data_IF_578455206862
#
_entry.id   IF_578455206862
#
_cell.length_a   1.000
_cell.length_b   1.000
_cell.length_c   1.000
_cell.angle_alpha   90.00
_cell.angle_beta   90.00
_cell.angle_gamma   90.00
#
_symmetry.space_group_name_H-M   'P 1'
#
loop_
_entity.id
_entity.type
_entity.pdbx_description
1 polymer ?
#
# COMPACT_ATOMS: atom_id res chain seq x y z
N UNK A 1 23.69 10.54 -16.43
CA UNK A 1 23.05 10.27 -15.35
C UNK A 1 23.19 8.68 -14.73
N UNK A 2 24.21 8.37 -13.30
CA UNK A 2 24.08 6.68 -13.04
C UNK A 2 22.80 6.60 -12.79
N UNK A 3 22.66 5.58 -13.70
CA UNK A 3 20.73 4.65 -13.56
C UNK A 3 20.89 4.65 -11.84
N UNK A 4 19.82 4.62 -11.53
CA UNK A 4 20.02 4.58 -10.03
C UNK A 4 19.15 3.20 -9.75
N UNK A 5 19.62 2.23 -8.92
CA UNK A 5 19.23 0.90 -8.45
C UNK A 5 18.10 0.56 -7.94
N UNK A 6 16.96 0.00 -8.97
CA UNK A 6 15.84 0.53 -8.63
C UNK A 6 15.18 -0.94 -8.76
N UNK A 7 14.34 -1.25 -7.37
CA UNK A 7 13.13 -2.55 -8.15
C UNK A 7 11.98 -2.31 -7.43
N UNK A 8 11.10 -2.51 -8.05
CA UNK A 8 9.53 -1.86 -7.87
C UNK A 8 8.94 -3.48 -7.59
N UNK A 9 8.68 -4.08 -6.80
CA UNK A 9 7.81 -5.14 -6.79
C UNK A 9 6.33 -5.03 -6.93
N UNK A 10 5.80 -5.69 -7.77
CA UNK A 10 4.06 -5.83 -8.10
C UNK A 10 3.73 -6.95 -7.92
N UNK A 11 3.10 -6.56 -6.27
CA UNK A 11 2.26 -7.56 -5.82
C UNK A 11 1.45 -8.18 -6.89
N UNK A 12 1.30 -9.75 -6.91
CA UNK A 12 0.57 -10.51 -7.91
C UNK A 12 -0.23 -12.03 -7.27
N UNK A 13 -1.36 -11.88 -7.23
CA UNK A 13 -1.94 -13.48 -7.12
C UNK A 13 -2.51 -14.03 -8.32
N UNK A 14 -2.52 -13.61 -9.64
CA UNK A 14 -3.09 -14.53 -10.53
C UNK A 14 -2.16 -13.73 -11.67
N UNK A 15 -1.96 -14.08 -12.98
CA UNK A 15 -1.28 -14.00 -14.45
C UNK A 15 -1.95 -12.21 -14.72
N UNK A 16 -1.27 -11.38 -15.16
CA UNK A 16 -1.63 -10.41 -15.74
C UNK A 16 -0.76 -9.66 -16.29
N UNK A 17 -1.06 -8.20 -17.24
CA UNK A 17 -0.23 -7.92 -17.55
C UNK A 17 0.94 -7.05 -17.24
N UNK A 18 2.24 -7.31 -17.06
CA UNK A 18 3.78 -6.72 -16.41
C UNK A 18 4.20 -5.84 -17.64
N UNK A 19 4.72 -4.64 -16.81
CA UNK A 19 5.91 -3.98 -17.50
C UNK A 19 6.79 -4.46 -18.08
N UNK A 20 7.38 -4.39 -19.33
CA UNK A 20 8.89 -4.83 -19.55
C UNK A 20 10.21 -3.91 -19.45
N UNK A 21 10.27 -3.02 -18.39
CA UNK A 21 11.12 -2.40 -17.79
C UNK A 21 11.53 -3.50 -16.70
N UNK A 22 13.10 -3.55 -16.43
CA UNK A 22 13.34 -4.49 -15.40
C UNK A 22 13.94 -3.98 -14.31
N UNK A 23 12.93 -2.84 -14.01
CA UNK A 23 12.80 -2.02 -12.63
C UNK A 23 11.69 -3.03 -11.53
N UNK A 24 10.67 -3.82 -12.48
CA UNK A 24 9.84 -4.58 -12.31
C UNK A 24 10.11 -5.59 -11.84
N UNK A 25 9.73 -5.97 -10.38
CA UNK A 25 9.54 -7.31 -10.24
C UNK A 25 7.75 -8.04 -9.97
N UNK A 26 7.66 -8.62 -10.66
CA UNK A 26 6.34 -9.67 -10.93
C UNK A 26 6.88 -10.64 -9.66
N UNK A 27 5.50 -10.51 -8.44
CA UNK A 27 5.91 -10.97 -6.72
C UNK A 27 4.87 -11.62 -6.93
N UNK A 28 4.83 -13.19 -6.99
CA UNK A 28 3.21 -13.94 -6.68
C UNK A 28 3.47 -13.81 -5.39
N UNK A 29 2.44 -13.20 -4.43
CA UNK A 29 2.06 -13.13 -3.12
C UNK A 29 1.38 -14.12 -2.62
N UNK A 30 1.88 -14.38 -1.54
CA UNK A 30 1.22 -15.54 -0.88
C UNK A 30 1.61 -17.00 -1.70
N UNK A 31 2.55 -16.84 -2.22
CA UNK A 31 2.70 -18.07 -3.12
C UNK A 31 2.82 -19.45 -1.86
N UNK A 32 2.91 -19.59 -0.92
CA UNK A 32 3.07 -20.36 -0.07
C UNK A 32 2.07 -21.44 -0.04
N UNK A 33 1.59 -22.25 -0.50
CA UNK A 33 0.71 -23.19 -0.85
C UNK A 33 -0.09 -23.00 -2.08
N UNK A 34 0.17 -22.58 -2.93
CA UNK A 34 -0.84 -22.13 -3.97
C UNK A 34 -0.20 -22.54 -5.62
N UNK A 35 -0.34 -23.04 -6.83
CA UNK A 35 -0.33 -23.10 -7.96
C UNK A 35 0.98 -22.08 -8.35
N UNK A 36 2.37 -22.35 -9.07
CA UNK A 36 3.02 -21.78 -9.90
C UNK A 36 2.70 -20.77 -10.92
N UNK A 37 2.47 -19.28 -10.74
CA UNK A 37 1.98 -18.51 -11.78
C UNK A 37 3.08 -17.86 -13.15
N UNK A 38 4.31 -18.41 -12.50
CA UNK A 38 6.01 -18.16 -13.53
C UNK A 38 6.18 -17.09 -12.72
N UNK A 39 5.56 -16.58 -11.75
CA UNK A 39 6.74 -15.28 -11.19
C UNK A 39 7.58 -16.10 -9.78
N UNK A 40 8.51 -14.65 -9.28
CA UNK A 40 9.43 -14.86 -8.37
C UNK A 40 8.20 -15.20 -7.29
N UNK A 41 7.73 -15.74 -6.56
CA UNK A 41 7.40 -16.30 -5.28
C UNK A 41 7.80 -15.00 -3.87
N UNK A 42 7.03 -14.95 -3.36
CA UNK A 42 7.16 -14.01 -1.82
C UNK A 42 7.60 -15.24 -0.47
N UNK A 43 7.58 -16.48 -1.10
CA UNK A 43 7.79 -17.86 0.09
C UNK A 43 8.91 -18.10 0.38
N UNK A 44 10.65 -17.69 -0.47
CA UNK A 44 10.98 -17.86 -0.32
C UNK A 44 12.33 -17.01 1.00
N UNK A 45 13.22 -16.98 1.06
CA UNK A 45 14.49 -16.60 2.41
C UNK A 45 13.56 -16.05 3.38
N UNK A 46 13.64 -15.03 4.34
CA UNK A 46 13.24 -14.47 5.36
C UNK A 46 11.37 -14.24 4.91
N UNK A 47 10.46 -14.69 5.32
CA UNK A 47 9.33 -14.44 4.70
C UNK A 47 8.10 -14.74 5.42
N UNK A 48 6.83 -13.61 5.58
CA UNK A 48 5.48 -14.20 5.65
C UNK A 48 3.98 -14.64 4.71
N UNK A 49 4.59 -15.21 3.30
CA UNK A 49 4.18 -15.40 2.96
C UNK A 49 2.68 -16.09 3.12
N UNK A 50 2.88 -17.32 3.83
CA UNK A 50 1.85 -17.83 4.51
C UNK A 50 0.52 -16.64 5.54
N UNK A 51 0.82 -15.62 5.49
CA UNK A 51 0.07 -14.75 5.78
C UNK A 51 -0.91 -13.67 5.03
N UNK A 52 -0.31 -14.18 3.53
CA UNK A 52 -1.21 -13.09 2.43
C UNK A 52 -2.77 -13.28 2.67
N UNK A 53 -3.49 -14.13 3.29
CA UNK A 53 -5.13 -14.16 3.41
C UNK A 53 -5.22 -12.59 4.08
N UNK A 54 -4.62 -12.21 5.16
CA UNK A 54 -4.72 -11.55 6.60
C UNK A 54 -3.70 -10.17 5.71
N UNK A 55 -2.64 -10.17 5.45
CA UNK A 55 -1.35 -9.19 5.38
C UNK A 55 -1.43 -8.74 3.40
N UNK A 56 -2.36 -9.36 3.00
CA UNK A 56 -2.57 -9.17 1.70
C UNK A 56 -1.01 -8.90 0.69
N UNK A 57 -0.64 -7.69 -0.05
CA UNK A 57 0.62 -7.14 -0.55
C UNK A 57 1.84 -7.01 0.18
N UNK A 58 1.34 -7.04 2.10
CA UNK A 58 2.52 -6.46 2.68
C UNK A 58 3.76 -8.08 3.08
N UNK A 59 2.92 -8.73 2.65
CA UNK A 59 3.92 -9.91 2.43
C UNK A 59 4.84 -10.09 1.24
N UNK A 60 4.44 -9.74 0.03
CA UNK A 60 5.37 -9.29 -0.37
C UNK A 60 6.54 -7.59 -0.26
N UNK A 61 6.22 -7.22 0.47
CA UNK A 61 6.50 -5.75 1.33
C UNK A 61 7.75 -6.78 1.99
N UNK A 62 7.14 -7.31 2.79
CA UNK A 62 8.05 -7.67 3.94
C UNK A 62 8.98 -8.71 3.09
N UNK A 63 8.89 -9.99 2.48
CA UNK A 63 9.90 -10.17 1.37
C UNK A 63 10.96 -9.39 0.35
N UNK A 64 10.52 -8.11 -0.06
CA UNK A 64 11.48 -7.56 -0.87
C UNK A 64 12.19 -6.40 0.50
N UNK A 65 11.90 -6.17 1.50
CA UNK A 65 12.16 -6.02 2.46
C UNK A 65 13.62 -6.52 2.69
N UNK A 66 13.78 -8.17 3.12
CA UNK A 66 14.48 -8.75 3.77
C UNK A 66 15.45 -9.27 3.00
N UNK A 67 15.00 -9.48 1.52
CA UNK A 67 15.46 -10.23 0.37
C UNK A 67 16.00 -9.46 -0.46
N UNK A 68 15.58 -8.26 -0.70
CA UNK A 68 16.50 -7.85 -1.94
C UNK A 68 16.84 -6.48 -1.41
N UNK A 69 18.25 -6.49 -2.06
CA UNK A 69 19.60 -5.51 -1.75
C UNK A 69 19.50 -4.32 -2.55
N UNK A 70 18.39 -3.71 -3.62
CA UNK A 70 18.73 -2.68 -3.94
C UNK A 70 18.67 -1.09 -3.33
N UNK A 71 19.45 -0.59 -3.84
CA UNK A 71 19.55 1.01 -3.35
C UNK A 71 17.86 1.85 -3.35
N UNK A 72 16.70 1.34 -4.27
CA UNK A 72 15.67 1.73 -3.46
C UNK A 72 14.79 0.60 -4.40
N UNK A 73 13.59 0.38 -2.93
CA UNK A 73 12.17 -0.29 -3.37
C UNK A 73 11.14 0.42 -3.91
N UNK A 74 10.26 -0.29 -4.17
CA UNK A 74 8.87 0.49 -4.59
C UNK A 74 7.99 -0.90 -4.41
N UNK A 75 6.52 -0.66 -4.09
CA UNK A 75 5.83 -1.58 -4.24
C UNK A 75 4.53 -1.34 -4.88
N UNK A 76 4.11 -2.19 -6.08
CA UNK A 76 2.63 -1.54 -6.52
C UNK A 76 1.66 -2.89 -6.52
N UNK A 77 0.33 -2.28 -7.43
CA UNK A 77 -0.59 -3.85 -7.09
C UNK A 77 -0.04 -4.15 -8.76
N UNK A 78 -0.70 -5.09 -8.53
CA UNK A 78 -0.65 -5.95 -10.61
C UNK A 78 -1.57 -4.90 -11.32
N UNK A 79 -2.44 -4.62 -10.99
CA UNK A 79 -3.81 -3.19 -11.76
C UNK A 79 -3.43 -1.98 -11.33
N UNK A 80 -2.34 -1.28 -10.74
CA UNK A 80 -1.93 0.32 -10.56
C UNK A 80 -0.27 0.10 -10.93
N UNK A 81 -0.43 1.10 -11.82
CA UNK A 81 0.98 1.17 -12.34
C UNK A 81 1.17 2.61 -12.14
N UNK A 82 2.68 2.89 -11.78
CA UNK A 82 2.40 4.92 -11.78
C UNK A 82 2.73 5.52 -12.82
N UNK A 83 2.64 6.25 -13.08
CA UNK A 83 2.44 6.98 -13.84
C UNK A 83 2.58 8.63 -14.09
N UNK A 84 3.51 8.98 -15.42
CA UNK A 84 3.85 10.99 -15.34
C UNK A 84 3.22 11.31 -16.70
N UNK A 85 2.64 10.28 -17.17
CA UNK A 85 2.22 10.69 -18.48
C UNK A 85 0.77 11.70 -18.36
N UNK A 86 0.16 12.91 -19.06
CA UNK A 86 -0.88 13.32 -19.36
C UNK A 86 -2.35 12.68 -19.11
N UNK A 87 -3.03 13.22 -18.63
CA UNK A 87 -4.98 12.78 -18.87
C UNK A 87 -5.02 12.50 -20.43
N UNK A 88 -4.20 12.78 -21.38
CA UNK A 88 -4.72 13.19 -22.73
C UNK A 88 -3.48 11.70 -23.28
N UNK A 89 -2.83 11.94 -23.17
CA UNK A 89 -2.07 10.62 -23.26
C UNK A 89 -2.54 9.33 -22.58
N UNK A 90 -2.94 9.28 -21.47
CA UNK A 90 -3.97 7.72 -21.20
C UNK A 90 -4.85 7.66 -21.84
N UNK A 91 -5.12 8.22 -22.43
CA UNK A 91 -6.54 8.40 -23.23
C UNK A 91 -6.85 7.87 -24.59
N UNK A 92 -5.55 7.85 -25.01
CA UNK A 92 -4.95 7.66 -26.00
C UNK A 92 -4.00 6.48 -26.93
N UNK A 93 -3.01 6.37 -25.77
CA UNK A 93 -2.20 5.10 -25.85
C UNK A 93 -2.74 3.96 -25.08
N UNK A 94 -1.78 2.89 -25.47
CA UNK A 94 -2.19 1.86 -24.69
C UNK A 94 -1.46 1.50 -23.32
N UNK A 95 -1.64 0.65 -22.38
CA UNK A 95 -1.44 0.37 -21.10
C UNK A 95 0.49 0.32 -21.46
N UNK A 96 0.57 -0.21 -22.00
CA UNK A 96 2.69 -0.90 -22.10
C UNK A 96 3.24 0.29 -22.61
N UNK A 97 2.78 2.01 -22.82
CA UNK A 97 3.14 2.77 -22.81
C UNK A 97 2.81 4.14 -21.69
N UNK A 98 2.27 3.76 -20.70
CA UNK A 98 1.49 4.76 -19.96
C UNK A 98 2.62 4.68 -18.30
N UNK A 99 3.54 3.12 -18.05
CA UNK A 99 3.62 3.20 -16.89
C UNK A 99 4.88 3.72 -16.81
N UNK A 100 5.31 4.33 -15.57
CA UNK A 100 6.65 4.74 -15.17
C UNK A 100 7.93 4.48 -15.79
N UNK A 101 9.01 4.96 -16.45
CA UNK A 101 9.89 3.99 -16.47
C UNK A 101 11.20 4.47 -15.80
N UNK A 102 12.02 3.12 -16.21
CA UNK A 102 13.37 3.42 -15.46
C UNK A 102 13.65 4.84 -15.25
N UNK A 103 14.07 5.53 -16.01
CA UNK A 103 14.33 6.83 -16.47
C UNK A 103 13.56 7.99 -15.80
N UNK A 104 12.52 7.78 -15.82
CA UNK A 104 11.07 8.69 -15.53
C UNK A 104 11.87 8.73 -13.55
N UNK A 105 11.63 7.09 -13.25
CA UNK A 105 11.89 6.70 -11.71
C UNK A 105 12.63 7.55 -11.15
N UNK A 106 14.23 7.26 -11.96
CA UNK A 106 15.50 7.83 -11.95
C UNK A 106 15.43 9.39 -11.68
N UNK A 107 15.26 9.80 -12.61
CA UNK A 107 14.76 11.67 -12.33
C UNK A 107 13.92 11.92 -11.23
N UNK A 108 12.76 11.63 -10.82
CA UNK A 108 11.95 11.97 -9.78
C UNK A 108 13.02 11.18 -8.21
N UNK A 109 13.96 10.27 -8.35
CA UNK A 109 14.16 9.95 -6.67
C UNK A 109 16.00 10.77 -6.95
N UNK A 110 15.62 11.58 -8.07
CA UNK A 110 16.99 12.83 -8.06
C UNK A 110 16.47 13.80 -6.86
N UNK A 111 15.18 14.18 -6.89
CA UNK A 111 14.84 15.48 -6.38
C UNK A 111 13.91 15.10 -5.63
N UNK A 112 13.26 14.30 -5.35
CA UNK A 112 12.02 13.61 -4.24
C UNK A 112 12.29 12.37 -3.50
N UNK A 113 12.50 12.45 -2.15
CA UNK A 113 12.83 11.46 -0.94
C UNK A 113 12.04 9.96 -1.55
N UNK A 114 10.06 10.36 -1.55
CA UNK A 114 9.83 9.04 -1.64
C UNK A 114 8.42 9.52 -2.60
N UNK A 115 7.94 8.57 -3.57
CA UNK A 115 7.55 8.92 -4.61
C UNK A 115 6.18 7.83 -3.59
N UNK A 116 4.75 8.47 -4.26
CA UNK A 116 3.79 8.25 -3.85
C UNK A 116 2.38 8.07 -4.98
N UNK A 117 1.18 7.74 -4.54
CA UNK A 117 0.19 7.80 -5.63
C UNK A 117 -0.71 9.49 -5.60
N UNK A 118 -1.21 9.50 -5.98
CA UNK A 118 -2.48 10.60 -6.38
C UNK A 118 -3.20 10.63 -4.40
N UNK A 119 -3.09 11.94 -3.72
CA UNK A 119 -4.00 11.24 -2.40
C UNK A 119 -5.56 10.74 -3.15
N UNK A 120 -6.42 10.03 -2.26
CA UNK A 120 -7.43 10.16 -1.92
C UNK A 120 -7.89 10.75 -1.13
N UNK A 121 -8.95 12.01 -1.37
CA UNK A 121 -10.07 12.44 -0.44
C UNK A 121 -11.30 12.19 -0.37
N UNK A 122 -11.61 12.69 0.89
CA UNK A 122 -13.00 12.01 1.20
C UNK A 122 -14.10 13.52 1.71
N UNK A 123 -14.65 13.80 0.82
CA UNK A 123 -15.37 15.01 1.21
C UNK A 123 -15.96 15.51 2.14
N UNK A 124 -16.96 13.96 2.28
CA UNK A 124 -17.92 14.40 4.02
C UNK A 124 -17.34 13.14 5.13
N UNK A 125 -16.20 12.69 5.07
CA UNK A 125 -15.54 12.38 6.11
C UNK A 125 -13.86 12.22 6.00
N UNK A 126 -13.40 12.05 7.84
CA UNK A 126 -12.49 11.70 8.16
C UNK A 126 -11.84 10.13 7.38
N UNK A 127 -10.46 9.89 7.47
CA UNK A 127 -9.62 8.43 7.39
C UNK A 127 -10.28 7.09 8.58
N UNK A 128 -10.51 7.89 9.18
CA UNK A 128 -11.22 7.16 10.62
C UNK A 128 -12.64 6.60 10.11
N UNK A 129 -13.46 7.92 10.40
CA UNK A 129 -14.80 7.81 9.90
C UNK A 129 -15.19 6.70 9.05
N UNK A 130 -14.78 7.22 7.75
CA UNK A 130 -14.62 6.52 6.84
C UNK A 130 -14.62 4.99 6.90
N UNK A 131 -13.31 4.48 7.41
CA UNK A 131 -12.61 3.51 7.73
C UNK A 131 -13.90 2.41 8.81
N UNK A 132 -14.43 3.52 9.69
CA UNK A 132 -15.04 2.86 10.78
C UNK A 132 -16.81 2.64 10.05
N UNK A 133 -17.08 2.90 8.84
CA UNK A 133 -18.16 3.34 8.03
C UNK A 133 -18.48 1.72 7.33
N UNK A 134 -17.13 1.42 6.64
CA UNK A 134 -17.09 0.46 5.60
C UNK A 134 -16.41 -0.76 6.18
N UNK A 135 -15.62 -0.50 7.74
CA UNK A 135 -15.05 -1.89 8.33
C UNK A 135 -15.04 -1.52 9.75
N UNK A 136 -14.86 -3.07 10.54
CA UNK A 136 -14.54 -2.56 12.20
C UNK A 136 -13.83 -1.72 12.60
N UNK A 137 -14.22 -0.70 13.13
CA UNK A 137 -13.40 0.28 14.09
C UNK A 137 -12.47 0.38 15.27
N UNK A 138 -12.86 -0.73 15.76
CA UNK A 138 -11.69 -2.16 16.50
C UNK A 138 -10.49 -1.99 16.10
N UNK A 139 -10.44 -2.46 14.74
CA UNK A 139 -9.00 -2.45 14.13
C UNK A 139 -8.13 -1.22 14.35
N UNK A 140 -8.89 -0.09 14.22
CA UNK A 140 -8.21 1.41 14.67
C UNK A 140 -7.73 1.04 16.39
N UNK A 141 -8.86 1.18 16.54
CA UNK A 141 -9.20 1.52 18.25
C UNK A 141 -7.80 0.71 19.00
N UNK A 142 -7.72 -0.57 18.78
CA UNK A 142 -6.78 -1.16 19.27
C UNK A 142 -5.14 -1.44 18.29
N UNK A 143 -5.78 -0.53 17.54
CA UNK A 143 -3.86 -0.17 16.63
C UNK A 143 -3.57 1.18 17.38
N UNK A 144 -4.22 2.13 17.72
CA UNK A 144 -4.00 3.21 18.64
C UNK A 144 -3.75 2.95 20.11
N UNK A 145 -4.04 2.03 20.85
CA UNK A 145 -3.39 0.84 22.16
C UNK A 145 -1.81 0.74 21.53
N UNK A 146 -1.87 -0.40 20.76
CA UNK A 146 -0.52 -0.62 20.65
C UNK A 146 0.55 0.45 20.42
N UNK A 147 0.34 1.80 18.98
CA UNK A 147 0.98 2.62 19.56
C UNK A 147 1.72 2.83 20.72
N UNK A 148 0.26 3.24 21.71
CA UNK A 148 0.25 4.26 22.51
C UNK A 148 1.23 3.71 23.57
N UNK A 149 1.26 2.07 23.28
CA UNK A 149 2.73 1.52 24.65
C UNK A 149 3.67 0.94 24.02
N UNK A 150 3.88 1.00 22.53
CA UNK A 150 5.21 0.65 21.77
C UNK A 150 5.43 1.57 21.15
N UNK A 151 4.97 2.52 20.91
CA UNK A 151 5.77 3.79 20.38
C UNK A 151 5.26 5.07 20.32
N UNK A 152 4.84 5.79 21.81
CA UNK A 152 3.74 6.32 22.36
C UNK A 152 3.65 7.62 21.57
N UNK A 153 5.74 8.14 20.95
CA UNK A 153 5.68 9.24 20.24
C UNK A 153 4.87 9.63 18.70
N UNK A 154 4.33 8.37 18.21
CA UNK A 154 3.65 8.24 17.40
C UNK A 154 1.82 8.61 17.40
N UNK A 155 1.93 8.81 18.37
CA UNK A 155 -0.16 8.95 18.85
C UNK A 155 -0.73 9.91 18.60
N UNK A 156 0.39 11.46 18.62
CA UNK A 156 0.00 12.82 18.01
C UNK A 156 -0.39 12.53 16.86
N UNK A 157 0.60 12.15 16.13
CA UNK A 157 0.59 11.83 14.41
C UNK A 157 -0.43 11.01 14.02
N UNK A 158 -0.62 9.77 14.69
CA UNK A 158 -1.69 8.63 14.86
C UNK A 158 -3.35 9.26 14.95
N UNK A 159 -3.45 10.06 15.80
CA UNK A 159 -4.77 10.56 15.86
C UNK A 159 -5.02 12.10 14.84
N UNK A 160 -4.07 12.97 14.31
CA UNK A 160 -3.85 13.94 13.58
C UNK A 160 -4.38 13.14 12.37
N UNK A 161 -3.38 11.71 11.69
CA UNK A 161 -4.26 11.28 10.39
C UNK A 161 -5.24 11.18 10.36
N UNK A 162 -5.81 10.54 11.88
CA UNK A 162 -6.91 10.19 11.65
C UNK A 162 -7.90 11.10 11.57
N UNK A 163 -8.12 12.01 11.73
CA UNK A 163 -8.89 12.86 11.63
C UNK A 163 -8.86 13.95 9.95
N UNK A 164 -7.38 13.01 9.34
CA UNK A 164 -7.67 14.08 7.99
C UNK A 164 -8.79 13.54 7.08
N UNK A 165 -9.11 14.56 6.04
CA UNK A 165 -9.72 13.91 4.83
C UNK A 165 -9.13 13.13 3.20
N UNK A 166 -8.13 12.77 3.45
CA UNK A 166 -7.22 12.23 2.59
C UNK A 166 -6.05 12.01 2.84
N UNK A 167 -5.62 11.17 2.18
CA UNK A 167 -4.27 10.50 2.30
C UNK A 167 -3.87 9.21 0.95
N UNK A 168 -2.36 9.35 1.45
CA UNK A 168 -1.69 8.13 0.08
C UNK A 168 -2.55 6.92 0.86
N UNK A 169 -3.15 6.15 -0.26
CA UNK A 169 -3.78 4.56 0.00
C UNK A 169 -3.31 3.68 -0.77
N UNK A 170 -3.41 2.30 -0.67
CA UNK A 170 -3.39 1.52 -1.30
C UNK A 170 -1.89 0.88 -0.75
N UNK A 171 -0.77 1.01 -0.22
CA UNK A 171 0.06 0.80 0.17
C UNK A 171 1.61 0.92 -0.82
N UNK A 172 1.13 1.87 -1.58
CA UNK A 172 2.19 2.25 -3.02
C UNK A 172 3.27 2.94 -2.74
N UNK A 173 4.52 2.71 -3.22
CA UNK A 173 5.49 3.78 -2.74
C UNK A 173 6.86 3.24 -3.79
N UNK A 174 7.61 4.23 -3.71
CA UNK A 174 8.92 3.89 -4.46
C UNK A 174 10.23 5.23 -3.58
N UNK A 175 10.69 4.51 -2.35
CA UNK A 175 11.99 4.96 -1.85
C UNK A 175 13.20 4.54 -1.64
N UNK A 176 13.94 4.89 -1.29
CA UNK A 176 15.11 4.62 -0.68
C UNK A 176 14.85 3.27 0.35
N UNK A 177 16.11 2.73 0.35
CA UNK A 177 15.99 1.08 1.08
C UNK A 177 16.32 1.52 2.48
N UNK A 178 16.43 2.72 2.67
CA UNK A 178 16.81 3.20 4.34
C UNK A 178 15.65 3.49 4.59
N UNK A 179 14.84 4.10 3.56
CA UNK A 179 13.55 4.62 3.93
C UNK A 179 12.34 3.26 4.47
N UNK A 180 12.82 2.60 3.01
CA UNK A 180 12.00 1.00 3.55
C UNK A 180 12.09 0.47 4.67
N UNK A 181 13.33 0.53 5.28
CA UNK A 181 14.20 -0.10 6.70
C UNK A 181 13.79 0.44 7.63
N UNK A 182 13.60 1.84 8.01
CA UNK A 182 12.90 2.76 8.97
C UNK A 182 10.90 2.20 9.09
N UNK A 183 10.52 2.32 7.78
CA UNK A 183 9.09 2.19 7.81
C UNK A 183 8.70 0.69 8.25
N UNK A 184 9.67 -0.63 7.91
CA UNK A 184 9.25 -1.80 7.73
C UNK A 184 9.72 -2.46 9.45
N UNK A 185 10.65 -1.51 9.80
CA UNK A 185 11.13 -2.22 11.12
C UNK A 185 10.21 -1.16 12.21
N UNK A 186 9.14 -0.49 11.87
CA UNK A 186 8.11 0.60 12.73
C UNK A 186 6.84 -0.16 12.16
N UNK A 187 6.43 -0.76 11.29
CA UNK A 187 5.13 -1.00 10.78
C UNK A 187 5.07 -2.77 11.51
N UNK A 188 6.14 -3.18 11.33
CA UNK A 188 5.22 -4.96 11.45
C UNK A 188 5.43 -5.37 12.64
N UNK A 189 6.20 -4.60 13.58
CA UNK A 189 5.72 -5.33 14.87
C UNK A 189 4.46 -4.51 15.52
N UNK A 190 4.02 -3.78 14.82
CA UNK A 190 2.63 -3.17 15.14
C UNK A 190 1.57 -3.93 14.74
N UNK A 191 1.96 -4.28 13.34
CA UNK A 191 0.85 -5.52 12.75
C UNK A 191 0.96 -6.47 13.51
N UNK A 192 2.39 -7.49 13.61
CA UNK A 192 2.29 -8.81 14.60
C UNK A 192 1.70 -8.42 15.59
N UNK A 193 1.68 -7.26 16.23
CA UNK A 193 0.96 -7.27 17.77
C UNK A 193 -0.63 -7.34 17.59
N UNK A 194 -0.84 -6.32 16.73
CA UNK A 194 -2.26 -6.62 16.22
C UNK A 194 -2.71 -7.96 15.72
N UNK A 195 -2.45 -8.80 14.89
CA UNK A 195 -2.54 -9.93 14.65
C UNK A 195 -2.88 -10.74 16.17
N UNK A 196 -1.68 -10.65 16.83
CA UNK A 196 -2.16 -11.41 18.39
C UNK A 196 -3.45 -10.78 19.30
N UNK A 197 -4.01 -9.36 19.03
CA UNK A 197 -4.98 -8.74 19.96
C UNK A 197 -6.07 -9.30 19.20
N UNK A 198 -6.15 -9.17 17.58
CA UNK A 198 -7.52 -9.56 17.07
C UNK A 198 -7.09 -10.35 15.74
N UNK A 199 -7.37 -12.02 16.68
CA UNK A 199 -7.20 -12.99 15.52
C UNK A 199 -8.04 -12.66 14.42
N UNK A 200 -7.79 -13.11 12.81
CA UNK A 200 -8.51 -12.64 11.78
C UNK A 200 -9.90 -13.44 11.79
N UNK A 201 -9.96 -14.82 12.40
CA UNK A 201 -10.27 -16.23 11.88
C UNK A 201 -11.88 -15.69 12.80
N UNK A 202 -12.11 -14.76 13.18
CA UNK A 202 -13.48 -14.56 14.19
C UNK A 202 -13.91 -13.39 12.43
N UNK A 203 -13.48 -13.11 11.60
CA UNK A 203 -14.23 -12.35 10.49
C UNK A 203 -14.62 -13.12 9.34
N UNK A 204 -14.61 -12.36 8.18
CA UNK A 204 -15.28 -12.86 6.85
C UNK A 204 -13.73 -12.93 6.09
N UNK A 205 -13.40 -14.05 5.05
CA UNK A 205 -12.40 -13.75 4.29
C UNK A 205 -12.34 -12.27 3.57
N UNK A 206 -13.28 -11.39 3.85
CA UNK A 206 -13.04 -9.64 3.05
C UNK A 206 -12.87 -9.39 4.26
N UNK A 207 -13.60 -9.57 5.79
CA UNK A 207 -12.75 -8.70 6.42
C UNK A 207 -11.23 -8.93 7.25
N UNK A 208 -11.37 -9.87 7.12
CA UNK A 208 -9.78 -10.51 8.00
C UNK A 208 -8.70 -9.89 6.88
N UNK A 209 -8.83 -8.95 5.99
CA UNK A 209 -7.84 -8.43 5.30
C UNK A 209 -7.28 -7.02 6.27
N UNK A 210 -7.39 -6.97 7.28
CA UNK A 210 -7.90 -5.50 7.98
C UNK A 210 -5.96 -4.88 8.31
N UNK A 211 -5.18 -6.02 8.76
CA UNK A 211 -3.61 -5.62 8.60
C UNK A 211 -3.33 -5.02 7.48
N UNK A 212 -3.69 -5.50 6.74
CA UNK A 212 -3.53 -4.72 5.00
C UNK A 212 -3.79 -3.43 4.94
N UNK A 213 -5.59 -3.26 5.52
CA UNK A 213 -5.78 -1.95 5.11
C UNK A 213 -5.46 -1.16 6.11
N UNK A 214 -5.30 -1.59 7.95
CA UNK A 214 -4.35 -0.76 8.69
C UNK A 214 -3.39 -0.06 8.46
N UNK A 215 -2.01 -0.93 7.84
CA UNK A 215 -1.00 -0.35 7.04
C UNK A 215 -1.42 0.99 6.18
N UNK A 216 -2.67 0.80 5.29
CA UNK A 216 -2.18 1.94 4.52
C UNK A 216 -2.49 2.81 5.32
N UNK A 217 -3.37 3.55 6.49
CA UNK A 217 -3.38 4.53 7.19
C UNK A 217 -2.20 4.39 7.71
N UNK A 218 -1.63 3.28 8.42
CA UNK A 218 -0.19 3.55 9.53
C UNK A 218 1.00 4.33 8.80
N UNK A 219 0.97 4.02 7.09
CA UNK A 219 1.92 4.53 5.99
C UNK A 219 1.86 6.38 5.96
N UNK A 220 0.61 6.65 6.35
CA UNK A 220 0.39 8.37 6.44
C UNK A 220 0.71 8.62 8.21
N UNK A 221 0.92 7.88 9.07
CA UNK A 221 1.05 8.26 10.20
C UNK A 221 3.20 8.72 10.36
N UNK A 222 2.58 6.98 9.60
CA UNK A 222 5.05 7.29 9.83
C UNK A 222 5.66 8.44 9.01
N UNK A 223 5.01 8.45 7.41
CA UNK A 223 5.30 9.83 6.92
C UNK A 223 5.32 11.33 7.69
N UNK A 224 4.29 11.25 8.54
CA UNK A 224 4.21 12.05 9.29
C UNK A 224 4.91 12.43 10.24
N UNK A 225 5.30 11.66 11.11
CA UNK A 225 6.11 11.30 11.93
C UNK A 225 7.84 12.02 11.46
N UNK A 226 7.90 10.70 10.22
CA UNK A 226 9.21 11.03 9.75
C UNK A 226 9.87 12.62 9.27
N UNK A 227 8.85 13.00 8.58
CA UNK A 227 8.92 14.81 8.37
C UNK A 227 8.94 15.52 9.23
N UNK A 228 8.72 15.02 11.02
CA UNK A 228 8.76 16.39 11.48
C UNK A 228 10.52 15.93 11.98
N UNK A 229 11.13 15.44 11.59
CA UNK A 229 12.57 14.71 12.24
C UNK A 229 13.23 15.31 11.26
N UNK A 230 13.14 14.38 10.05
CA UNK A 230 13.68 14.65 8.72
C UNK A 230 12.53 15.26 7.14
N UNK A 231 12.92 16.51 7.25
CA UNK A 231 12.05 16.91 6.23
C UNK A 231 12.07 16.06 4.85
N UNK A 232 10.96 15.41 4.45
CA UNK A 232 10.88 14.24 3.43
C UNK A 232 10.15 15.51 1.87
N UNK A 233 11.06 15.37 1.05
CA UNK A 233 10.63 15.56 -0.21
C UNK A 233 9.46 14.69 -1.29
N UNK A 234 8.25 14.43 -0.82
CA UNK A 234 7.06 13.54 -0.69
C UNK A 234 6.59 14.21 -2.39
N UNK A 235 6.90 13.31 -3.76
CA UNK A 235 6.33 13.26 -4.54
C UNK A 235 5.26 12.29 -4.47
N UNK A 236 3.74 13.20 -5.30
CA UNK A 236 2.75 12.73 -5.73
C UNK A 236 2.53 12.32 -7.22
N UNK A 237 2.40 11.15 -7.76
CA UNK A 237 2.23 11.23 -9.29
C UNK A 237 0.78 10.40 -9.54
N UNK A 238 0.35 10.72 -10.60
CA UNK A 238 -1.31 9.90 -10.81
C UNK A 238 -0.55 7.87 -11.32
N UNK A 239 -1.45 6.99 -10.99
CA UNK A 239 -1.26 5.78 -11.45
C UNK A 239 -2.26 5.41 -12.29
N UNK A 240 -2.29 4.34 -13.58
CA UNK A 240 -3.18 3.79 -14.66
C UNK A 240 -3.92 2.52 -13.88
N UNK A 241 -5.10 2.24 -14.01
CA UNK A 241 -5.41 1.04 -13.78
C UNK A 241 -5.38 0.21 -15.19
N UNK A 242 -5.15 -1.56 -14.72
CA UNK A 242 -5.34 -2.02 -15.33
C UNK A 242 -6.55 -2.41 -16.08
N UNK A 243 -7.51 -2.59 -15.05
CA UNK A 243 -8.83 -3.27 -15.29
C UNK A 243 -9.61 -1.71 -15.09
N UNK A 244 -10.72 -1.90 -15.70
CA UNK A 244 -11.96 -0.93 -15.07
C UNK A 244 -13.13 -0.56 -14.27
N UNK A 245 -12.93 0.22 -13.53
CA UNK A 245 -13.79 0.40 -12.01
C UNK A 245 -15.08 0.35 -12.23
N UNK A 246 -15.88 0.30 -11.58
CA UNK A 246 -17.49 0.65 -11.97
C UNK A 246 -17.86 1.14 -10.31
N UNK A 247 -17.90 2.38 -11.33
CA UNK A 247 -17.78 3.49 -10.27
C UNK A 247 -19.15 3.87 -9.78
N UNK A 248 -20.44 3.36 -10.27
CA UNK A 248 -21.86 3.26 -9.53
C UNK A 248 -21.96 2.68 -8.42
N UNK A 249 -21.18 1.45 -8.73
CA UNK A 249 -21.53 -0.02 -7.68
C UNK A 249 -20.54 0.89 -6.32
N UNK A 250 -19.40 1.26 -6.78
CA UNK A 250 -18.65 1.75 -5.63
C UNK A 250 -19.37 3.37 -5.08
N UNK A 251 -20.29 3.79 -5.61
CA UNK A 251 -20.19 5.17 -5.11
C UNK A 251 -21.92 4.96 -4.37
N UNK A 252 -22.38 3.84 -4.94
CA UNK A 252 -23.59 2.95 -3.80
C UNK A 252 -23.06 2.37 -2.77
N UNK A 253 -22.46 1.83 -3.12
CA UNK A 253 -21.63 1.30 -1.81
C UNK A 253 -21.22 1.85 -0.41
N UNK A 254 -20.73 2.80 -1.17
CA UNK A 254 -20.07 4.00 -0.02
C UNK A 254 -21.35 4.69 0.37
N UNK A 255 -22.28 5.09 -0.15
CA UNK A 255 -23.45 5.62 0.74
C UNK A 255 -24.39 4.47 1.40
N UNK A 256 -24.63 3.30 1.25
CA UNK A 256 -24.86 2.56 1.89
C UNK A 256 -24.14 2.28 3.48
N UNK A 257 -22.95 2.10 3.83
CA UNK A 257 -21.92 2.33 4.60
C UNK A 257 -22.05 3.60 5.08
N UNK A 258 -21.86 4.41 4.65
CA UNK A 258 -22.29 5.99 5.32
C UNK A 258 -23.43 6.01 6.32
N UNK A 259 -24.77 5.79 5.53
CA UNK A 259 -26.00 6.19 6.01
C UNK A 259 -26.57 5.48 6.48
N UNK A 260 -26.45 4.10 6.20
CA UNK A 260 -26.98 2.96 6.79
C UNK A 260 -26.69 1.69 7.51
N UNK A 261 -24.82 2.31 7.72
CA UNK A 261 -24.36 1.17 8.08
C UNK A 261 -24.05 -0.52 8.10
N UNK A 262 -24.16 -0.36 6.41
CA UNK A 262 -23.80 -1.47 5.62
C UNK A 262 -22.64 -1.53 5.31
N UNK A 263 -22.06 -2.82 5.94
CA UNK A 263 -20.41 -2.87 5.58
C UNK A 263 -19.89 -3.27 4.38
N UNK A 264 -18.69 -3.08 4.11
CA UNK A 264 -18.12 -3.84 2.47
C UNK A 264 -18.12 -5.08 2.64
N UNK A 265 -18.36 -5.79 1.70
CA UNK A 265 -18.00 -7.46 1.47
C UNK A 265 -16.97 -7.85 0.33
N UNK A 266 -16.83 -6.65 -0.29
CA UNK A 266 -15.84 -6.52 -1.23
C UNK A 266 -15.34 -4.95 -1.74
N UNK A 267 -14.11 -5.59 -2.48
CA UNK A 267 -13.29 -4.13 -2.90
C UNK A 267 -14.35 -3.94 -4.40
N UNK A 268 -13.92 -2.65 -4.46
CA UNK A 268 -14.46 -2.04 -6.28
C UNK A 268 -13.69 -0.79 -6.64
#
# INVERSE_FOLDING_TARGET
>A
MNMKDIKIIIATHKQHFMPSDDMYLPLHVGKSGKEELGYQGDDTGDNISAKNPNFCELTGLYWAWKNLPNDYLGLIHYRRFFSVKSRAERKKNPLETLYLTHEEASQLLSQYDVIVPSKRNYYIETLYSHYANTLHAEHLDVTREIITEKCGEFLGNFDAVMKQRGGYMFNMFIMSKELVNDYCSWLFPILFELEKRIPSEQYSVFHARFYGRVSELLFNVWLKQYSQFKPLKVKSIPFVYGEKINWLKKGTAFLMAKFFGKKYEKSF
#
